data_IF_334465124465
#
_entry.id   IF_334465124465
#
_cell.length_a   1.000
_cell.length_b   1.000
_cell.length_c   1.000
_cell.angle_alpha   90.00
_cell.angle_beta   90.00
_cell.angle_gamma   90.00
#
_symmetry.space_group_name_H-M   'P 1'
#
loop_
_entity.id
_entity.type
_entity.pdbx_description
1 polymer ?
#
# COMPACT_ATOMS: atom_id res chain seq x y z
N UNK A 1 20.66 14.71 7.88
CA UNK A 1 19.33 15.25 6.63
C UNK A 1 19.01 15.30 5.55
N UNK A 2 18.31 14.15 4.94
CA UNK A 2 18.00 14.32 3.86
C UNK A 2 16.55 14.67 4.22
N UNK A 3 16.62 16.48 3.52
CA UNK A 3 15.18 17.38 3.55
C UNK A 3 13.53 16.29 2.55
N UNK A 4 12.74 15.81 3.13
CA UNK A 4 12.01 15.07 2.38
C UNK A 4 11.37 15.79 2.02
N UNK A 5 10.80 16.81 1.05
CA UNK A 5 9.89 17.44 0.49
C UNK A 5 8.56 16.19 -0.21
N UNK A 6 7.46 16.07 0.49
CA UNK A 6 6.79 15.13 -0.05
C UNK A 6 5.78 16.80 -1.10
N UNK A 7 5.18 16.13 -2.15
CA UNK A 7 3.99 16.69 -3.08
C UNK A 7 2.82 16.33 -2.53
N UNK A 8 1.81 17.09 -2.10
CA UNK A 8 0.47 16.58 -1.80
C UNK A 8 -0.73 16.99 -3.41
N UNK A 9 -1.36 16.52 -3.61
CA UNK A 9 -2.44 16.26 -4.89
C UNK A 9 -3.66 15.43 -4.36
N UNK A 10 -4.19 16.54 -5.21
CA UNK A 10 -6.16 16.08 -4.71
C UNK A 10 -6.69 15.83 -5.58
N UNK A 11 -7.01 14.11 -5.24
CA UNK A 11 -7.87 13.47 -5.99
C UNK A 11 -9.59 13.61 -5.49
N UNK A 12 -9.87 13.95 -6.54
CA UNK A 12 -11.54 14.04 -6.43
C UNK A 12 -12.40 12.32 -5.85
N UNK A 13 -12.73 12.12 -5.25
CA UNK A 13 -13.60 10.97 -4.48
C UNK A 13 -15.26 11.75 -5.10
N UNK A 14 -14.95 10.80 -5.78
CA UNK A 14 -16.40 10.30 -6.40
C UNK A 14 -17.06 9.32 -5.23
N UNK A 15 -18.15 9.99 -4.35
CA UNK A 15 -18.91 9.60 -3.56
C UNK A 15 -19.73 8.61 -3.74
N UNK A 16 -19.89 7.19 -3.96
CA UNK A 16 -20.76 6.62 -4.49
C UNK A 16 -21.59 6.26 -2.98
N UNK A 17 -22.34 6.49 -2.77
CA UNK A 17 -23.33 7.25 -1.34
C UNK A 17 -24.17 5.25 -1.22
N UNK A 18 -23.10 4.64 -0.07
CA UNK A 18 -23.63 3.55 0.11
C UNK A 18 -24.58 3.51 1.06
N UNK A 19 -25.80 3.53 1.10
CA UNK A 19 -26.71 3.18 2.05
C UNK A 19 -26.53 3.02 3.06
N UNK A 20 -26.82 3.39 4.27
CA UNK A 20 -26.35 3.25 5.63
C UNK A 20 -27.05 2.20 6.15
N UNK A 21 -26.93 0.63 6.38
CA UNK A 21 -27.18 -0.37 6.82
C UNK A 21 -27.50 0.02 8.80
N UNK A 22 -29.15 0.18 8.76
CA UNK A 22 -29.61 -0.09 10.01
C UNK A 22 -29.95 -1.38 10.37
N UNK A 23 -29.20 -1.65 11.28
CA UNK A 23 -29.21 -3.14 12.10
C UNK A 23 -30.85 -3.30 12.73
N UNK A 24 -31.57 -4.57 11.91
CA UNK A 24 -32.88 -4.88 12.64
C UNK A 24 -33.13 -5.36 13.88
N UNK A 25 -33.43 -4.83 14.71
CA UNK A 25 -34.06 -5.74 16.03
C UNK A 25 -34.76 -7.05 16.17
N UNK A 26 -34.00 -7.39 16.94
CA UNK A 26 -35.18 -9.06 17.11
C UNK A 26 -36.37 -8.93 17.92
N UNK A 27 -36.97 -9.46 17.04
CA UNK A 27 -38.59 -9.74 17.46
C UNK A 27 -39.35 -10.92 17.04
N UNK A 28 -39.95 -12.03 17.85
CA UNK A 28 -40.04 -13.41 17.37
C UNK A 28 -41.31 -13.99 16.50
N UNK A 29 -41.30 -14.85 16.42
CA UNK A 29 -42.72 -16.19 16.04
C UNK A 29 -43.58 -15.27 14.82
N UNK A 30 -44.13 -16.09 13.90
CA UNK A 30 -44.52 -17.40 13.64
C UNK A 30 -44.34 -18.31 12.34
N UNK A 31 -44.86 -19.32 11.86
CA UNK A 31 -44.40 -20.25 10.02
C UNK A 31 -46.04 -20.00 9.92
N UNK A 32 -46.18 -19.59 8.13
CA UNK A 32 -46.89 -20.27 7.47
C UNK A 32 -46.94 -19.76 5.74
N UNK A 33 -47.11 -20.07 5.11
CA UNK A 33 -47.70 -19.62 3.65
C UNK A 33 -46.74 -19.06 2.32
N UNK A 34 -46.01 -19.94 1.78
CA UNK A 34 -45.66 -19.91 0.20
C UNK A 34 -46.87 -19.16 -0.65
N UNK A 35 -46.45 -18.32 -2.09
CA UNK A 35 -45.21 -18.01 -2.68
C UNK A 35 -45.96 -17.01 -3.82
N UNK A 36 -45.34 -15.96 -4.15
CA UNK A 36 -45.72 -15.11 -4.90
C UNK A 36 -44.24 -14.65 -5.75
N UNK A 37 -43.96 -15.00 -6.82
CA UNK A 37 -42.53 -14.28 -7.67
C UNK A 37 -43.44 -13.40 -8.40
N UNK A 38 -42.96 -11.79 -8.74
CA UNK A 38 -42.66 -11.36 -10.23
C UNK A 38 -41.57 -11.34 -10.50
N UNK A 39 -40.94 -11.53 -11.32
CA UNK A 39 -40.19 -10.89 -12.76
C UNK A 39 -40.06 -9.48 -12.48
N UNK A 40 -38.97 -8.99 -12.11
CA UNK A 40 -38.72 -7.35 -12.88
C UNK A 40 -38.08 -7.19 -13.72
N UNK A 41 -37.59 -6.98 -15.00
CA UNK A 41 -36.83 -6.87 -15.81
C UNK A 41 -35.27 -5.60 -15.68
N UNK A 42 -34.36 -5.59 -16.71
CA UNK A 42 -33.36 -5.01 -16.40
C UNK A 42 -33.54 -3.20 -17.03
N UNK A 43 -33.98 -2.88 -16.53
CA UNK A 43 -34.21 -0.94 -17.51
C UNK A 43 -32.84 -0.72 -16.82
N UNK A 44 -32.46 0.27 -18.28
CA UNK A 44 -31.11 0.18 -18.21
C UNK A 44 -31.05 1.82 -17.84
N UNK A 45 -30.43 1.70 -15.99
CA UNK A 45 -30.09 3.23 -15.47
C UNK A 45 -28.91 4.26 -16.87
N UNK A 46 -29.41 4.93 -17.58
CA UNK A 46 -28.28 5.96 -17.93
C UNK A 46 -27.85 6.67 -17.11
N UNK A 47 -26.02 6.64 -17.91
CA UNK A 47 -25.36 7.15 -17.19
C UNK A 47 -25.33 8.62 -17.25
N UNK A 48 -25.91 9.56 -16.15
CA UNK A 48 -25.88 10.93 -16.00
C UNK A 48 -24.37 10.87 -15.87
N UNK A 49 -24.09 11.46 -17.43
CA UNK A 49 -22.60 11.95 -17.22
C UNK A 49 -22.50 13.38 -17.00
N UNK A 50 -22.39 13.54 -15.41
CA UNK A 50 -22.41 15.03 -14.91
C UNK A 50 -20.82 15.78 -15.50
N UNK A 51 -20.95 16.76 -15.93
CA UNK A 51 -19.69 17.41 -16.15
C UNK A 51 -18.69 17.32 -15.43
N UNK A 52 -17.37 17.18 -15.55
CA UNK A 52 -15.95 17.21 -14.89
C UNK A 52 -15.67 18.71 -14.86
N UNK A 53 -15.96 19.33 -13.66
CA UNK A 53 -15.10 20.12 -13.16
C UNK A 53 -13.04 19.88 -13.47
N UNK A 54 -12.62 20.88 -14.52
CA UNK A 54 -11.70 20.72 -15.49
C UNK A 54 -10.67 20.89 -13.98
N UNK A 55 -10.71 21.82 -13.19
CA UNK A 55 -10.02 23.08 -12.50
C UNK A 55 -9.07 22.47 -11.60
N UNK A 56 -9.54 21.17 -11.19
CA UNK A 56 -8.90 19.90 -10.10
C UNK A 56 -8.49 18.55 -10.19
N UNK A 57 -8.32 18.31 -11.64
CA UNK A 57 -7.78 17.19 -12.00
C UNK A 57 -6.10 17.68 -12.02
N UNK A 58 -5.04 16.76 -11.71
CA UNK A 58 -3.73 16.22 -11.94
C UNK A 58 -3.65 16.66 -13.60
N UNK A 59 -2.89 17.68 -14.05
CA UNK A 59 -2.84 18.00 -15.55
C UNK A 59 -1.19 17.18 -15.73
N UNK A 60 -1.62 16.26 -16.89
CA UNK A 60 -0.71 15.20 -17.65
C UNK A 60 -0.38 16.00 -18.57
N UNK A 61 0.80 15.66 -19.28
CA UNK A 61 1.25 15.55 -20.49
C UNK A 61 0.32 14.97 -21.65
N UNK A 62 0.06 15.76 -22.83
CA UNK A 62 -0.56 15.35 -24.07
C UNK A 62 -0.16 13.52 -24.58
N UNK A 63 -0.91 12.48 -24.76
CA UNK A 63 -0.94 11.49 -25.03
C UNK A 63 0.29 11.50 -25.63
N UNK A 64 0.36 11.88 -26.99
CA UNK A 64 1.43 12.40 -27.99
C UNK A 64 2.76 12.51 -27.42
N UNK A 65 3.00 12.92 -26.07
CA UNK A 65 4.10 12.92 -25.44
C UNK A 65 4.54 11.90 -24.41
N UNK A 66 3.35 11.60 -24.36
CA UNK A 66 3.38 10.47 -22.98
C UNK A 66 4.07 8.92 -23.62
N UNK A 67 3.69 8.91 -25.04
CA UNK A 67 4.57 7.70 -25.55
C UNK A 67 5.89 8.28 -25.98
N UNK A 68 6.75 9.19 -26.34
CA UNK A 68 8.36 9.14 -26.14
C UNK A 68 8.72 9.60 -24.65
N UNK A 69 8.08 9.50 -23.72
CA UNK A 69 8.25 10.27 -22.35
C UNK A 69 9.14 8.53 -22.21
N UNK A 70 10.56 9.16 -21.53
CA UNK A 70 11.71 8.18 -21.02
C UNK A 70 11.77 8.10 -19.37
N UNK A 71 11.78 7.33 -18.95
CA UNK A 71 12.27 7.26 -17.50
C UNK A 71 13.68 7.93 -17.61
N UNK A 72 14.10 8.98 -16.17
CA UNK A 72 14.76 9.71 -16.43
C UNK A 72 15.86 8.81 -15.93
N UNK A 73 16.95 8.46 -16.38
CA UNK A 73 18.18 8.64 -16.16
C UNK A 73 18.60 8.57 -15.30
N UNK A 74 18.55 8.79 -13.74
CA UNK A 74 19.66 9.11 -13.03
C UNK A 74 21.01 9.40 -12.73
N UNK A 75 21.68 10.50 -12.85
CA UNK A 75 22.26 11.09 -12.33
C UNK A 75 23.20 9.87 -11.14
N UNK A 76 24.24 8.85 -11.22
CA UNK A 76 24.17 7.84 -9.95
C UNK A 76 23.76 8.35 -8.23
N UNK A 77 23.04 8.18 -7.56
CA UNK A 77 22.57 8.61 -6.50
C UNK A 77 23.50 9.09 -5.77
N UNK A 78 23.99 10.14 -5.02
CA UNK A 78 25.20 10.69 -3.93
C UNK A 78 24.57 10.33 -2.95
N UNK A 79 24.16 9.57 -2.49
CA UNK A 79 23.92 8.40 -1.67
C UNK A 79 25.22 8.28 -0.55
N UNK A 80 24.92 8.53 0.38
CA UNK A 80 26.13 8.05 1.33
C UNK A 80 25.82 6.41 1.81
N UNK A 81 24.93 5.57 1.27
CA UNK A 81 24.35 4.85 1.16
C UNK A 81 24.98 3.90 0.11
N UNK A 82 25.57 2.73 0.13
CA UNK A 82 26.67 2.05 -0.60
C UNK A 82 25.74 0.50 -0.23
N UNK A 83 25.79 0.28 0.93
CA UNK A 83 24.96 -1.30 1.06
C UNK A 83 23.55 -1.23 2.06
N UNK A 84 22.45 -1.90 2.18
CA UNK A 84 21.49 -2.28 3.32
C UNK A 84 21.66 -3.51 3.66
N UNK A 85 22.35 -3.83 5.26
CA UNK A 85 22.41 -4.70 5.75
C UNK A 85 20.88 -4.85 6.52
N UNK A 86 20.16 -6.00 6.08
CA UNK A 86 18.72 -6.28 7.10
C UNK A 86 19.06 -7.26 8.29
N UNK A 87 19.09 -6.57 9.71
CA UNK A 87 19.10 -7.85 10.77
C UNK A 87 17.68 -8.52 10.99
N UNK A 88 18.35 -10.11 11.08
CA UNK A 88 16.83 -10.69 11.09
C UNK A 88 17.60 -11.17 12.79
N UNK A 89 16.33 -11.61 13.79
CA UNK A 89 16.45 -11.96 14.99
C UNK A 89 17.19 -13.28 15.13
N UNK A 90 17.15 -14.13 13.97
CA UNK A 90 18.23 -15.27 14.17
C UNK A 90 19.61 -14.78 14.05
N UNK A 91 20.20 -13.82 13.25
CA UNK A 91 21.62 -13.31 13.05
C UNK A 91 22.27 -13.02 14.62
N UNK A 92 21.37 -12.72 15.24
CA UNK A 92 21.70 -12.58 16.77
C UNK A 92 22.05 -13.89 17.16
N UNK A 93 21.56 -15.29 17.15
CA UNK A 93 21.56 -16.05 17.79
C UNK A 93 23.09 -17.00 17.05
N UNK A 94 23.52 -16.92 16.18
CA UNK A 94 24.97 -17.11 15.39
C UNK A 94 26.08 -16.54 16.14
N UNK A 95 25.98 -15.67 16.73
CA UNK A 95 27.31 -15.18 17.02
C UNK A 95 27.91 -15.08 19.03
N UNK A 96 26.25 -15.47 19.65
CA UNK A 96 26.54 -15.92 20.78
C UNK A 96 26.90 -17.48 21.26
N UNK A 97 27.58 -18.26 20.65
CA UNK A 97 28.39 -19.92 20.72
C UNK A 97 28.40 -20.41 22.09
N UNK A 98 27.27 -20.79 22.93
CA UNK A 98 27.22 -22.17 23.45
C UNK A 98 26.46 -21.39 24.98
N UNK A 99 24.73 -21.55 24.95
CA UNK A 99 24.56 -22.04 25.87
C UNK A 99 22.84 -21.98 25.83
N UNK A 100 22.50 -23.44 25.19
CA UNK A 100 20.33 -23.52 24.50
C UNK A 100 19.98 -23.33 26.01
N UNK A 101 19.60 -22.07 26.48
CA UNK A 101 18.62 -22.05 27.63
C UNK A 101 17.33 -21.79 26.43
N UNK A 102 16.90 -22.42 26.41
CA UNK A 102 15.10 -22.45 25.95
C UNK A 102 14.87 -21.60 26.84
N UNK A 103 14.87 -20.16 26.43
CA UNK A 103 13.81 -19.30 26.70
C UNK A 103 12.38 -19.35 26.23
N UNK A 104 11.57 -20.14 27.31
CA UNK A 104 10.02 -20.39 26.87
C UNK A 104 9.63 -19.26 25.90
N UNK A 105 9.61 -19.90 24.61
CA UNK A 105 8.22 -18.89 23.71
C UNK A 105 7.39 -18.63 24.17
N UNK A 106 7.54 -17.33 24.74
CA UNK A 106 6.43 -16.28 26.03
C UNK A 106 5.88 -15.82 24.24
N UNK A 107 4.99 -16.14 24.43
CA UNK A 107 4.01 -15.23 23.43
C UNK A 107 4.29 -14.27 22.67
N UNK A 108 5.32 -14.66 21.18
CA UNK A 108 5.98 -13.72 20.54
C UNK A 108 4.70 -12.75 19.80
N UNK A 109 4.86 -11.99 20.39
CA UNK A 109 3.38 -10.68 19.75
C UNK A 109 3.68 -10.56 18.61
N UNK A 110 2.73 -10.28 18.08
CA UNK A 110 2.47 -10.34 15.98
C UNK A 110 3.46 -9.55 15.51
N UNK A 111 3.85 -8.28 16.37
CA UNK A 111 4.64 -7.25 16.19
C UNK A 111 5.41 -7.35 15.61
N UNK A 112 6.23 -8.35 16.94
CA UNK A 112 7.81 -8.73 16.42
C UNK A 112 8.24 -9.78 15.73
N UNK A 113 7.46 -10.21 14.94
CA UNK A 113 7.54 -11.23 13.34
C UNK A 113 7.90 -10.21 12.26
N UNK A 114 7.41 -9.18 12.53
CA UNK A 114 7.65 -8.21 11.36
C UNK A 114 8.48 -6.89 10.98
N UNK A 115 8.38 -5.85 12.55
CA UNK A 115 10.06 -5.39 12.68
C UNK A 115 10.73 -5.81 13.27
N UNK A 116 10.77 -7.30 13.73
CA UNK A 116 11.78 -7.83 14.69
C UNK A 116 11.78 -7.27 16.11
N UNK A 117 12.88 -7.28 16.70
CA UNK A 117 12.95 -7.39 18.05
C UNK A 117 13.88 -5.75 18.11
N UNK A 118 13.52 -4.94 17.93
CA UNK A 118 14.24 -3.47 17.27
C UNK A 118 14.08 -2.65 18.66
N UNK A 119 15.02 -1.96 19.39
CA UNK A 119 14.69 -0.80 20.52
C UNK A 119 14.68 0.41 19.98
N UNK A 120 14.89 1.34 21.11
CA UNK A 120 14.37 2.59 20.38
C UNK A 120 15.77 3.21 20.12
N UNK A 121 16.66 2.68 20.78
CA UNK A 121 17.90 3.23 21.10
C UNK A 121 18.68 2.96 19.29
N UNK A 122 18.12 1.68 19.24
CA UNK A 122 18.07 0.85 17.81
C UNK A 122 17.69 1.64 16.25
N UNK A 123 16.82 1.93 16.92
CA UNK A 123 15.71 2.52 16.03
C UNK A 123 16.27 4.01 15.67
N UNK A 124 16.79 4.49 16.74
CA UNK A 124 17.37 6.44 16.84
C UNK A 124 18.83 6.07 15.70
N UNK A 125 19.82 4.96 16.33
CA UNK A 125 20.70 4.65 15.49
C UNK A 125 20.22 4.37 14.06
N UNK A 126 19.17 3.76 13.29
CA UNK A 126 19.03 3.44 12.10
C UNK A 126 18.89 4.78 11.78
N UNK A 127 18.82 5.83 11.87
CA UNK A 127 18.05 6.62 11.16
C UNK A 127 20.03 7.82 11.12
N UNK A 128 21.07 7.32 11.12
CA UNK A 128 22.05 7.53 11.35
C UNK A 128 22.83 6.82 9.78
N UNK A 129 22.56 7.59 9.01
CA UNK A 129 23.17 7.19 7.62
C UNK A 129 24.46 6.82 7.41
N UNK A 130 25.20 6.26 7.08
CA UNK A 130 26.45 5.72 6.64
C UNK A 130 26.49 5.14 5.53
N UNK A 131 27.65 4.29 5.16
CA UNK A 131 27.82 3.26 3.67
C UNK A 131 27.22 2.48 3.76
N UNK A 132 27.37 1.92 4.93
CA UNK A 132 26.46 0.24 5.07
C UNK A 132 25.03 0.62 6.06
N UNK A 133 23.80 1.17 5.33
CA UNK A 133 22.99 0.83 6.35
C UNK A 133 22.77 -0.49 6.87
N UNK A 134 22.47 -0.28 8.47
CA UNK A 134 21.81 -1.77 9.03
C UNK A 134 19.96 -1.18 9.76
N UNK A 135 19.26 -2.41 9.39
CA UNK A 135 18.17 -2.21 9.32
C UNK A 135 17.92 -3.20 10.10
N UNK A 136 16.68 -3.43 11.43
CA UNK A 136 16.00 -4.03 11.47
C UNK A 136 14.76 -4.50 10.95
N UNK A 137 14.88 -5.43 10.70
CA UNK A 137 13.02 -5.93 9.99
C UNK A 137 13.06 -6.69 9.85
N UNK A 138 12.26 -7.84 11.21
CA UNK A 138 11.68 -9.39 11.21
C UNK A 138 11.25 -9.97 10.26
N UNK A 139 10.67 -9.22 9.18
CA UNK A 139 10.01 -9.60 7.89
C UNK A 139 10.61 -9.77 6.77
N UNK A 140 11.71 -8.53 6.47
CA UNK A 140 12.59 -8.89 5.20
C UNK A 140 13.97 -8.93 5.98
N UNK A 141 14.80 -9.83 4.57
CA UNK A 141 15.98 -10.40 4.59
C UNK A 141 16.80 -10.60 3.42
N UNK A 142 18.15 -10.90 3.33
CA UNK A 142 18.45 -11.11 2.59
C UNK A 142 17.88 -12.02 1.27
N UNK A 143 16.86 -13.03 2.19
CA UNK A 143 16.12 -13.59 1.12
C UNK A 143 14.80 -13.67 0.64
N UNK A 144 14.87 -12.19 1.09
CA UNK A 144 13.32 -11.35 0.48
C UNK A 144 12.56 -11.26 1.81
N UNK A 145 11.04 -10.52 1.22
CA UNK A 145 9.96 -10.45 2.52
C UNK A 145 8.51 -11.53 1.95
N UNK A 146 7.72 -11.37 1.61
CA UNK A 146 7.12 -12.16 1.56
C UNK A 146 7.70 -13.09 0.55
N UNK A 147 7.00 -14.26 1.18
CA UNK A 147 7.07 -15.81 0.21
C UNK A 147 6.36 -16.20 -1.22
N UNK A 148 6.98 -15.71 -1.88
CA UNK A 148 6.36 -15.72 -3.66
C UNK A 148 7.05 -17.03 -4.18
N UNK A 149 7.05 -16.82 -5.28
CA UNK A 149 7.69 -17.97 -6.79
C UNK A 149 8.77 -17.07 -6.98
N UNK A 150 10.22 -17.96 -8.01
CA UNK A 150 10.98 -17.48 -8.42
C UNK A 150 11.07 -16.57 -9.45
N UNK A 151 9.82 -17.26 -9.92
CA UNK A 151 9.63 -16.35 -11.43
C UNK A 151 8.93 -14.94 -11.07
N UNK A 152 8.01 -14.85 -9.91
CA UNK A 152 7.54 -13.44 -9.27
C UNK A 152 8.84 -12.69 -8.88
N UNK A 153 9.82 -13.74 -8.28
CA UNK A 153 10.64 -12.70 -7.58
C UNK A 153 11.71 -12.18 -8.91
N UNK A 154 11.89 -12.72 -9.82
CA UNK A 154 12.57 -12.30 -11.37
C UNK A 154 11.91 -11.25 -11.90
N UNK A 155 10.72 -11.20 -11.97
CA UNK A 155 10.06 -10.32 -12.74
C UNK A 155 9.90 -9.04 -12.19
N UNK A 156 9.73 -9.30 -10.24
CA UNK A 156 9.48 -7.62 -9.76
C UNK A 156 10.88 -7.22 -9.16
N UNK A 157 11.82 -7.79 -9.61
CA UNK A 157 13.36 -7.34 -9.53
C UNK A 157 13.81 -6.48 -10.77
N UNK A 158 13.27 -7.34 -12.35
CA UNK A 158 13.07 -6.62 -13.78
C UNK A 158 12.65 -5.38 -13.79
N UNK A 159 11.47 -4.66 -12.26
CA UNK A 159 11.07 -3.79 -12.81
C UNK A 159 11.90 -2.73 -12.54
N UNK A 160 11.55 -1.44 -13.51
CA UNK A 160 11.96 0.05 -13.45
C UNK A 160 10.80 0.89 -12.49
N UNK A 161 9.99 0.97 -13.35
CA UNK A 161 8.60 1.51 -12.65
C UNK A 161 7.35 0.63 -12.09
N UNK A 162 6.57 0.74 -11.27
CA UNK A 162 5.80 -0.23 -10.78
C UNK A 162 4.54 0.62 -10.16
N UNK A 163 3.33 0.31 -10.89
CA UNK A 163 2.61 0.25 -9.93
C UNK A 163 1.72 -0.88 -9.65
N UNK A 164 1.55 -0.72 -8.38
CA UNK A 164 1.18 -1.68 -7.64
C UNK A 164 0.03 -1.94 -6.29
N UNK A 165 -0.46 -3.11 -6.27
CA UNK A 165 -2.26 -2.98 -5.31
C UNK A 165 -2.22 -4.35 -4.68
N UNK A 166 -2.52 -4.32 -3.62
CA UNK A 166 -3.09 -5.91 -3.13
C UNK A 166 -4.54 -6.03 -2.84
N UNK A 167 -4.69 -7.28 -2.61
CA UNK A 167 -6.08 -7.68 -2.01
C UNK A 167 -6.00 -8.97 -1.20
N UNK A 168 -5.86 -8.68 -0.27
CA UNK A 168 -5.99 -9.84 0.77
C UNK A 168 -6.97 -10.22 1.87
N UNK A 169 -7.40 -11.37 1.75
CA UNK A 169 -8.90 -11.85 2.37
C UNK A 169 -9.99 -11.89 1.38
N UNK A 170 -9.69 -11.69 0.30
CA UNK A 170 -10.73 -12.28 -0.89
C UNK A 170 -11.58 -10.88 -0.79
N UNK A 171 -11.85 -9.69 -0.15
CA UNK A 171 -12.81 -8.97 0.10
C UNK A 171 -12.92 -8.00 -0.90
N UNK A 172 -11.92 -7.51 -2.01
CA UNK A 172 -11.87 -6.61 -2.99
C UNK A 172 -11.92 -6.86 -4.28
N UNK A 173 -12.46 -6.03 -5.47
CA UNK A 173 -12.66 -6.55 -6.84
C UNK A 173 -11.10 -6.35 -7.58
N UNK A 174 -10.76 -6.81 -8.38
CA UNK A 174 -9.88 -6.11 -9.31
C UNK A 174 -9.84 -5.44 -10.47
N UNK A 175 -9.84 -4.37 -9.84
CA UNK A 175 -10.45 -3.31 -11.21
C UNK A 175 -8.75 -3.46 -11.89
N UNK A 176 -9.54 -2.93 -13.37
CA UNK A 176 -8.10 -3.17 -14.00
C UNK A 176 -7.77 -1.25 -14.20
N UNK A 177 -6.12 -1.30 -14.92
CA UNK A 177 -5.66 0.11 -15.09
C UNK A 177 -6.50 0.63 -16.53
N UNK A 178 -6.71 1.95 -16.73
CA UNK A 178 -7.78 2.32 -17.87
C UNK A 178 -7.07 3.48 -18.24
N UNK A 179 -6.39 4.12 -19.34
CA UNK A 179 -6.08 5.03 -20.04
C UNK A 179 -4.60 4.95 -19.69
N UNK A 180 -3.56 4.10 -19.81
CA UNK A 180 -2.38 3.82 -20.23
C UNK A 180 -2.15 4.03 -21.59
N UNK A 181 -0.57 4.76 -21.78
CA UNK A 181 -0.54 4.58 -23.31
C UNK A 181 0.04 3.39 -23.55
N UNK A 182 0.76 2.90 -24.50
CA UNK A 182 1.12 1.99 -25.14
C UNK A 182 2.89 1.93 -24.70
N UNK A 183 3.18 3.02 -24.57
CA UNK A 183 4.90 3.62 -23.49
C UNK A 183 4.08 2.97 -22.25
N UNK A 184 3.15 3.21 -21.64
CA UNK A 184 3.08 2.79 -20.30
C UNK A 184 3.00 1.73 -19.89
N UNK A 185 2.30 0.61 -20.89
CA UNK A 185 2.46 -0.69 -20.76
C UNK A 185 3.65 -1.21 -21.01
N UNK A 186 4.20 -0.94 -21.86
CA UNK A 186 5.53 -1.12 -21.77
C UNK A 186 6.59 -1.41 -20.68
N UNK A 187 6.73 0.07 -20.28
CA UNK A 187 7.71 0.58 -19.50
C UNK A 187 7.63 0.52 -17.87
N UNK A 188 6.28 0.13 -17.38
CA UNK A 188 5.63 0.24 -16.49
C UNK A 188 4.94 -1.30 -15.91
N UNK A 189 5.87 -1.67 -14.99
CA UNK A 189 5.07 -3.00 -14.64
C UNK A 189 3.76 -3.31 -13.24
N UNK A 190 3.07 -3.91 -13.81
CA UNK A 190 1.91 -3.79 -12.96
C UNK A 190 1.27 -4.74 -12.09
N UNK A 191 1.44 -4.95 -10.69
CA UNK A 191 1.44 -5.89 -9.61
C UNK A 191 0.30 -5.79 -8.72
N UNK A 192 -0.62 -7.11 -8.38
CA UNK A 192 -1.41 -7.36 -7.60
C UNK A 192 -1.11 -8.55 -6.87
N UNK A 193 -1.17 -8.08 -5.46
CA UNK A 193 -0.23 -9.03 -4.58
C UNK A 193 -1.69 -10.16 -4.00
N UNK A 194 -1.84 -10.78 -3.72
CA UNK A 194 -3.14 -11.88 -3.23
C UNK A 194 -2.45 -13.04 -2.68
N UNK A 195 -3.12 -12.96 -1.19
CA UNK A 195 -2.52 -14.12 -0.75
C UNK A 195 -4.08 -15.32 -1.41
N UNK A 196 -3.68 -16.47 -0.64
CA UNK A 196 -4.52 -18.17 -1.15
C UNK A 196 -6.47 -18.03 -0.89
N UNK A 197 -6.68 -17.35 -0.13
CA UNK A 197 -7.76 -16.94 0.32
C UNK A 197 -8.13 -16.00 -0.73
N UNK A 198 -7.70 -14.83 -1.44
CA UNK A 198 -8.24 -14.19 -2.38
C UNK A 198 -8.23 -14.76 -3.72
N UNK A 199 -6.81 -15.54 -3.61
CA UNK A 199 -6.86 -16.37 -5.02
C UNK A 199 -8.03 -17.26 -5.37
N UNK A 200 -8.31 -17.71 -3.92
CA UNK A 200 -9.85 -18.90 -4.34
C UNK A 200 -11.29 -18.02 -4.50
N UNK A 201 -11.18 -17.17 -3.86
CA UNK A 201 -12.77 -16.21 -3.99
C UNK A 201 -12.32 -15.92 -5.19
N UNK A 202 -10.89 -15.34 -5.84
CA UNK A 202 -11.39 -14.84 -7.22
C UNK A 202 -11.91 -16.38 -8.23
N UNK A 203 -11.26 -17.04 -8.13
CA UNK A 203 -11.26 -18.27 -9.08
C UNK A 203 -12.65 -18.73 -9.08
N UNK A 204 -13.55 -18.58 -7.76
CA UNK A 204 -14.83 -18.71 -7.98
C UNK A 204 -15.70 -18.39 -8.47
N UNK A 205 -15.42 -16.75 -8.87
CA UNK A 205 -16.43 -15.97 -9.51
C UNK A 205 -15.84 -15.67 -10.85
N UNK A 206 -14.74 -17.42 -11.27
CA UNK A 206 -14.08 -17.06 -12.71
C UNK A 206 -13.13 -16.64 -12.92
N UNK A 207 -12.49 -15.64 -11.98
CA UNK A 207 -11.00 -14.80 -12.24
C UNK A 207 -9.96 -16.08 -12.14
N UNK A 208 -9.73 -16.89 -12.92
CA UNK A 208 -8.27 -17.75 -12.78
C UNK A 208 -6.82 -17.17 -13.19
N UNK A 209 -6.10 -17.55 -12.36
CA UNK A 209 -4.67 -17.15 -12.66
C UNK A 209 -4.01 -18.54 -13.29
N UNK A 210 -4.01 -18.60 -14.92
CA UNK A 210 -3.76 -19.96 -15.27
C UNK A 210 -1.57 -19.95 -15.36
N UNK A 211 -1.93 -20.78 -16.53
CA UNK A 211 -0.28 -20.24 -17.07
C UNK A 211 0.31 -19.25 -16.82
N UNK A 212 -0.22 -18.49 -17.66
CA UNK A 212 0.21 -17.16 -17.73
C UNK A 212 -0.13 -16.58 -16.18
N UNK A 213 -0.08 -15.67 -15.33
CA UNK A 213 -0.12 -15.18 -14.31
C UNK A 213 -0.96 -13.86 -14.19
N UNK A 214 -1.17 -13.67 -15.63
CA UNK A 214 -1.64 -12.03 -15.90
C UNK A 214 -3.20 -11.78 -15.64
N UNK A 215 -3.57 -11.20 -15.12
CA UNK A 215 -5.62 -11.14 -15.57
C UNK A 215 -5.11 -9.23 -15.94
N UNK A 216 -5.34 -9.36 -17.13
CA UNK A 216 -5.30 -8.28 -17.94
C UNK A 216 -4.00 -7.34 -17.64
N UNK A 217 -4.07 -6.40 -17.36
CA UNK A 217 -2.44 -5.61 -17.12
C UNK A 217 -2.07 -6.13 -15.95
N UNK A 218 -2.49 -6.78 -14.74
CA UNK A 218 -1.94 -7.07 -13.56
C UNK A 218 -1.37 -8.62 -13.94
N UNK A 219 0.05 -8.06 -13.42
CA UNK A 219 0.80 -9.67 -12.87
C UNK A 219 0.10 -10.12 -11.54
N UNK A 220 -0.38 -11.49 -11.45
CA UNK A 220 -1.01 -11.67 -9.97
C UNK A 220 0.37 -12.43 -9.20
N UNK A 221 0.65 -12.01 -7.87
CA UNK A 221 1.67 -12.19 -7.11
C UNK A 221 1.31 -12.92 -5.81
N UNK A 222 0.90 -14.39 -5.60
CA UNK A 222 0.49 -15.09 -4.97
C UNK A 222 1.19 -15.39 -3.56
N UNK A 223 1.02 -14.14 -2.54
CA UNK A 223 1.97 -14.25 -1.34
C UNK A 223 1.27 -15.25 -0.64
N UNK A 224 2.28 -16.12 0.06
CA UNK A 224 2.29 -16.78 1.59
C UNK A 224 3.24 -17.21 2.74
N UNK A 225 3.16 -17.38 4.09
CA UNK A 225 3.25 -16.88 5.38
C UNK A 225 3.19 -15.16 5.88
N UNK A 226 2.06 -14.93 5.38
CA UNK A 226 1.89 -13.15 5.76
C UNK A 226 1.85 -13.49 7.35
N UNK A 227 2.69 -12.38 7.70
CA UNK A 227 3.50 -11.52 9.03
C UNK A 227 2.24 -11.86 10.01
N UNK A 228 1.27 -11.13 9.70
CA UNK A 228 0.12 -10.71 10.27
C UNK A 228 -1.39 -11.64 10.28
N UNK A 229 -1.91 -11.89 10.97
CA UNK A 229 -3.16 -12.49 11.46
C UNK A 229 -4.63 -11.56 10.20
N UNK A 230 -4.13 -10.35 10.65
CA UNK A 230 -5.18 -9.31 10.34
C UNK A 230 -4.88 -9.15 8.74
N UNK A 231 -5.23 -9.08 7.44
CA UNK A 231 -5.17 -8.90 6.49
C UNK A 231 -5.23 -7.72 6.08
N UNK A 232 -5.70 -6.30 6.99
CA UNK A 232 -5.48 -4.94 6.86
C UNK A 232 -3.76 -4.01 7.07
N UNK A 233 -3.82 -4.92 8.25
CA UNK A 233 -2.31 -4.87 8.42
C UNK A 233 -1.25 -5.44 7.63
N UNK A 234 -1.80 -7.00 7.06
CA UNK A 234 -0.88 -7.63 5.30
C UNK A 234 -0.83 -6.01 4.20
N UNK A 235 -2.25 -5.87 3.92
CA UNK A 235 -2.04 -4.48 3.50
C UNK A 235 -1.05 -3.30 2.99
N UNK A 236 -0.84 -2.77 4.38
CA UNK A 236 0.17 -2.02 4.25
C UNK A 236 1.81 -2.63 4.14
N UNK A 237 1.95 -3.64 4.19
CA UNK A 237 3.36 -4.19 3.50
C UNK A 237 3.50 -3.61 2.11
N UNK A 238 2.86 -4.43 1.20
CA UNK A 238 2.98 -3.74 -0.09
C UNK A 238 3.26 -2.04 -0.26
N UNK A 239 2.62 -1.51 0.83
CA UNK A 239 2.06 -0.22 0.67
C UNK A 239 3.08 1.05 0.94
N UNK A 240 3.74 0.35 1.70
CA UNK A 240 4.87 0.57 3.01
C UNK A 240 6.31 0.91 1.88
N UNK A 241 6.32 -0.75 1.91
CA UNK A 241 7.95 -1.19 1.95
C UNK A 241 7.80 -1.58 -0.14
N UNK A 242 7.25 -0.53 -0.65
CA UNK A 242 7.64 -1.41 -2.20
C UNK A 242 8.72 -0.75 -2.35
N UNK A 243 9.69 0.21 -2.22
CA UNK A 243 11.08 -0.11 -2.15
C UNK A 243 11.76 -1.32 -1.62
N UNK A 244 11.27 -1.67 -0.40
CA UNK A 244 11.82 -3.60 -0.54
C UNK A 244 11.61 -4.17 -1.50
N UNK A 245 10.24 -4.67 -1.85
CA UNK A 245 9.60 -5.64 -2.69
C UNK A 245 10.23 -5.52 -3.93
N UNK A 246 11.14 -4.00 -4.37
CA UNK A 246 11.09 -3.58 -5.85
C UNK A 246 12.18 -3.32 -5.54
N UNK A 247 13.32 -4.24 -5.48
CA UNK A 247 14.64 -3.13 -4.89
C UNK A 247 15.51 -2.14 -5.91
N UNK A 248 15.08 -2.66 -7.32
CA UNK A 248 15.71 -1.97 -8.35
C UNK A 248 14.66 -0.97 -9.57
N UNK A 249 13.64 -0.89 -8.80
CA UNK A 249 12.14 0.27 -8.98
C UNK A 249 12.70 1.57 -9.11
N UNK A 250 12.87 2.24 -9.81
CA UNK A 250 13.13 3.66 -9.31
C UNK A 250 12.07 4.74 -8.78
N UNK A 251 10.80 4.18 -9.07
CA UNK A 251 9.57 4.94 -9.06
C UNK A 251 8.50 3.51 -8.44
N UNK A 252 7.73 4.24 -7.66
CA UNK A 252 6.67 3.25 -7.52
C UNK A 252 5.24 3.67 -7.22
N UNK A 253 4.12 3.02 -7.31
CA UNK A 253 2.53 3.77 -7.23
C UNK A 253 2.36 2.91 -6.56
N UNK A 254 1.42 3.29 -5.20
CA UNK A 254 0.49 2.31 -4.52
C UNK A 254 -1.08 2.53 -4.93
N UNK A 255 -1.39 1.90 -5.42
CA UNK A 255 -2.80 2.00 -5.35
C UNK A 255 -3.75 0.78 -4.59
N UNK A 256 -4.71 1.96 -3.73
CA UNK A 256 -5.77 0.66 -3.04
C UNK A 256 -6.71 -0.33 -3.95
N UNK A 257 -6.98 -1.34 -3.58
CA UNK A 257 -7.79 -2.12 -3.92
C UNK A 257 -9.06 -1.72 -4.74
N UNK A 258 -9.24 -0.91 -3.84
CA UNK A 258 -10.93 -0.46 -3.74
C UNK A 258 -10.88 0.55 -5.19
N UNK A 259 -9.95 0.93 -5.35
CA UNK A 259 -9.95 2.24 -6.40
C UNK A 259 -9.04 1.45 -7.74
N UNK A 260 -9.99 2.21 -8.82
CA UNK A 260 -9.23 1.82 -10.23
C UNK A 260 -8.41 3.18 -10.65
N UNK A 261 -7.41 2.31 -11.15
CA UNK A 261 -6.21 3.53 -11.72
C UNK A 261 -6.55 3.98 -12.95
N UNK A 262 -6.49 5.23 -12.94
CA UNK A 262 -7.41 6.01 -14.14
C UNK A 262 -6.43 6.78 -14.88
N UNK A 263 -5.34 7.54 -14.26
CA UNK A 263 -3.96 7.86 -15.05
C UNK A 263 -2.70 7.53 -15.39
N UNK A 264 -2.36 7.95 -16.40
CA UNK A 264 -0.85 6.87 -16.87
C UNK A 264 -0.02 7.34 -16.27
N UNK A 265 0.63 6.23 -15.48
CA UNK A 265 1.46 6.42 -14.61
C UNK A 265 2.90 6.93 -14.81
N UNK A 266 3.35 7.11 -16.13
CA UNK A 266 4.49 7.56 -16.42
C UNK A 266 4.15 9.38 -16.44
N UNK A 267 2.82 9.69 -17.06
CA UNK A 267 2.04 10.72 -16.50
C UNK A 267 2.76 11.20 -15.25
N UNK A 268 1.94 10.65 -14.50
CA UNK A 268 1.80 11.20 -12.75
C UNK A 268 2.97 11.03 -12.43
N UNK A 269 4.10 10.33 -12.60
CA UNK A 269 5.43 10.57 -12.52
C UNK A 269 6.25 11.79 -12.53
N UNK A 270 5.78 12.01 -14.01
CA UNK A 270 6.56 13.60 -14.78
C UNK A 270 5.74 14.41 -13.88
N UNK A 271 4.64 14.78 -13.62
CA UNK A 271 4.10 15.91 -13.18
C UNK A 271 4.21 16.10 -11.86
N UNK A 272 4.85 14.92 -10.71
CA UNK A 272 4.95 14.98 -9.59
C UNK A 272 5.98 14.61 -9.13
N UNK A 273 6.65 13.93 -9.88
CA UNK A 273 8.01 13.97 -8.94
C UNK A 273 8.91 14.18 -10.02
N UNK A 274 9.02 13.96 -11.02
CA UNK A 274 10.39 14.26 -12.25
C UNK A 274 11.10 15.32 -12.53
N UNK A 275 9.91 16.88 -12.18
CA UNK A 275 10.05 17.89 -12.26
C UNK A 275 9.94 18.43 -10.80
N UNK A 276 10.20 17.64 -9.99
CA UNK A 276 9.95 18.14 -8.37
C UNK A 276 11.42 17.81 -8.05
N UNK A 277 11.53 18.27 -6.98
CA UNK A 277 13.17 18.18 -5.82
C UNK A 277 12.31 17.38 -4.60
N UNK A 278 10.97 16.54 -5.20
CA UNK A 278 10.33 15.63 -4.28
C UNK A 278 10.84 14.38 -4.19
N UNK A 279 10.73 13.05 -2.69
CA UNK A 279 10.97 11.98 -2.97
C UNK A 279 9.90 10.46 -2.99
N UNK A 280 8.43 11.92 -2.74
CA UNK A 280 7.60 11.11 -2.32
C UNK A 280 6.22 12.03 -2.57
N UNK A 281 4.85 11.34 -3.22
CA UNK A 281 4.17 12.04 -3.44
C UNK A 281 2.70 11.32 -2.81
N UNK A 282 1.74 12.17 -2.40
CA UNK A 282 0.70 11.45 -1.99
C UNK A 282 -0.43 12.02 -2.26
N UNK A 283 -1.63 11.65 -1.69
CA UNK A 283 -2.79 12.00 -2.26
C UNK A 283 -3.27 13.08 -0.79
N UNK A 284 -4.28 14.29 -0.73
CA UNK A 284 -4.49 15.06 -0.32
C UNK A 284 -6.20 14.43 0.90
N UNK A 285 -5.85 13.99 1.73
CA UNK A 285 -6.50 13.30 2.85
C UNK A 285 -8.10 14.42 3.15
N UNK A 286 -8.97 14.00 2.54
CA UNK A 286 -10.11 14.87 2.40
C UNK A 286 -11.02 15.27 3.68
N UNK A 287 -10.59 14.60 4.74
CA UNK A 287 -11.67 14.68 5.46
C UNK A 287 -10.90 15.14 7.53
N UNK A 288 -10.06 15.40 7.11
CA UNK A 288 -8.76 15.32 8.51
C UNK A 288 -7.55 15.84 8.30
N UNK A 289 -7.08 16.61 9.17
CA UNK A 289 -5.92 17.47 8.63
C UNK A 289 -4.38 17.25 9.58
N UNK A 290 -4.82 16.39 10.76
CA UNK A 290 -3.47 16.00 11.54
C UNK A 290 -3.70 14.45 11.91
N UNK A 291 -1.96 14.11 12.47
CA UNK A 291 -2.26 12.24 12.92
C UNK A 291 -3.20 12.24 13.71
N UNK A 292 -3.82 13.41 15.01
CA UNK A 292 -3.99 12.87 15.89
C UNK A 292 -5.46 12.78 15.50
N UNK A 293 -6.04 13.49 14.95
CA UNK A 293 -7.50 13.20 14.15
C UNK A 293 -7.69 12.63 13.65
N UNK A 294 -6.88 11.37 13.01
CA UNK A 294 -7.02 10.17 12.34
C UNK A 294 -6.88 9.22 13.18
N UNK A 295 -5.93 9.43 14.17
CA UNK A 295 -6.01 8.67 16.09
C UNK A 295 -7.28 8.36 16.33
N UNK A 296 -8.06 9.54 16.33
CA UNK A 296 -10.23 9.27 17.12
C UNK A 296 -10.41 8.88 16.24
N UNK A 297 -10.41 8.76 14.63
CA UNK A 297 -11.56 8.33 13.66
C UNK A 297 -10.83 6.61 13.67
N UNK A 298 -9.40 6.41 13.86
CA UNK A 298 -9.09 4.78 14.44
C UNK A 298 -9.80 4.22 14.99
N UNK A 299 -9.71 4.55 16.67
CA UNK A 299 -11.04 3.82 17.79
C UNK A 299 -11.86 4.34 17.41
N UNK A 300 -12.55 5.50 17.01
CA UNK A 300 -13.75 5.28 16.71
C UNK A 300 -14.79 4.42 15.55
N UNK A 301 -13.36 4.47 14.77
CA UNK A 301 -13.89 2.88 13.74
C UNK A 301 -13.95 1.65 13.91
N UNK A 302 -13.11 1.26 15.45
CA UNK A 302 -13.08 -0.14 16.04
C UNK A 302 -11.29 -0.49 14.92
N UNK A 303 -10.53 0.15 14.68
CA UNK A 303 -9.40 -0.16 13.57
C UNK A 303 -8.21 -0.38 14.42
N UNK A 304 -8.33 -0.12 15.71
CA UNK A 304 -7.35 -0.68 16.59
C UNK A 304 -7.83 -0.06 17.36
N UNK A 305 -7.07 -0.48 18.74
CA UNK A 305 -7.98 -0.35 20.34
C UNK A 305 -7.14 1.11 20.83
N UNK A 306 -7.88 1.72 21.67
CA UNK A 306 -7.48 3.17 22.59
C UNK A 306 -5.93 2.84 22.92
N UNK A 307 -5.97 2.08 23.82
CA UNK A 307 -4.30 1.71 24.16
C UNK A 307 -3.39 1.37 23.11
N UNK A 308 -3.16 0.74 21.93
CA UNK A 308 -2.48 0.71 20.34
C UNK A 308 -1.93 2.03 20.31
N UNK A 309 -3.42 2.63 20.23
CA UNK A 309 -3.27 4.03 19.41
C UNK A 309 -2.10 5.10 20.09
N UNK A 310 -3.04 5.25 21.49
CA UNK A 310 -1.81 5.47 22.48
C UNK A 310 -0.47 5.91 22.32
N UNK A 311 0.13 4.41 22.17
CA UNK A 311 1.22 4.04 22.30
C UNK A 311 2.21 4.59 21.41
N UNK A 312 1.48 4.51 19.70
CA UNK A 312 1.79 4.86 18.83
C UNK A 312 1.70 6.54 18.89
N UNK A 313 0.36 7.36 19.63
CA UNK A 313 0.63 9.01 19.68
C UNK A 313 1.81 9.14 20.23
N UNK A 314 1.98 8.88 21.19
CA UNK A 314 2.94 9.14 22.72
C UNK A 314 4.13 9.11 22.11
N UNK A 315 4.60 8.25 20.92
CA UNK A 315 5.67 7.76 20.25
C UNK A 315 5.96 9.46 19.29
N UNK A 316 4.49 8.89 18.78
CA UNK A 316 4.69 10.60 17.85
C UNK A 316 5.35 11.89 18.78
N UNK A 317 4.29 12.29 19.77
CA UNK A 317 4.71 13.31 20.54
C UNK A 317 6.26 13.22 20.78
N UNK A 318 6.57 12.32 21.08
CA UNK A 318 8.16 12.12 21.67
C UNK A 318 9.37 12.23 20.13
N UNK A 319 8.99 11.97 19.06
CA UNK A 319 9.34 12.45 17.85
C UNK A 319 9.16 13.42 17.34
N UNK A 320 8.98 14.70 17.84
CA UNK A 320 8.46 15.68 17.82
C UNK A 320 7.36 15.99 16.76
N UNK A 321 6.07 14.84 16.30
CA UNK A 321 5.30 15.17 15.48
C UNK A 321 4.42 16.43 15.83
N UNK A 322 4.12 17.07 14.90
CA UNK A 322 3.32 18.48 15.21
C UNK A 322 2.03 18.18 15.30
N UNK A 323 1.49 18.87 15.89
CA UNK A 323 -0.61 18.19 16.48
C UNK A 323 -1.08 18.53 15.58
N UNK A 324 -0.91 19.92 14.58
CA UNK A 324 -1.32 20.69 13.11
C UNK A 324 -0.66 20.64 12.46
N UNK A 325 0.02 19.87 11.53
CA UNK A 325 0.70 19.74 9.99
C UNK A 325 -0.10 19.34 9.04
N UNK A 326 -0.67 20.33 8.30
CA UNK A 326 -0.74 20.25 6.67
C UNK A 326 0.65 20.33 6.27
N UNK A 327 1.11 19.28 5.50
CA UNK A 327 2.25 19.00 4.64
C UNK A 327 2.11 20.42 3.74
N UNK A 328 2.96 21.47 3.76
CA UNK A 328 3.12 22.73 2.65
C UNK A 328 1.71 23.17 2.42
N UNK A 329 0.66 23.57 4.14
CA UNK A 329 -0.66 23.94 3.76
C UNK A 329 -1.45 23.19 3.57
N UNK A 330 -1.39 21.89 3.13
CA UNK A 330 -2.74 21.03 2.61
C UNK A 330 -2.44 19.89 3.39
N UNK A 331 -3.58 19.27 3.36
CA UNK A 331 -4.19 18.29 4.47
C UNK A 331 -2.94 17.01 4.40
N UNK A 332 -2.15 16.69 4.47
CA UNK A 332 -1.29 15.62 4.48
C UNK A 332 -1.54 14.56 5.91
N UNK A 333 -2.12 13.63 5.82
CA UNK A 333 -2.45 12.40 6.61
C UNK A 333 -1.37 11.18 7.07
N UNK A 334 -0.47 11.52 7.34
CA UNK A 334 0.27 10.10 7.68
C UNK A 334 0.01 9.19 8.67
N UNK A 335 -1.27 8.62 8.25
CA UNK A 335 -1.50 7.73 9.10
C UNK A 335 -2.38 6.30 8.25
N UNK A 336 -1.47 5.97 7.60
CA UNK A 336 -1.58 4.05 7.55
C UNK A 336 -3.25 3.65 6.94
N UNK A 337 -3.75 4.35 6.36
CA UNK A 337 -5.08 4.01 5.85
C UNK A 337 -5.62 4.19 4.86
N UNK A 338 -5.76 5.22 4.11
CA UNK A 338 -6.39 5.37 2.67
C UNK A 338 -5.79 6.19 1.51
N UNK A 339 -4.41 6.40 1.20
CA UNK A 339 -3.73 7.49 0.52
C UNK A 339 -3.40 6.07 -0.94
N UNK A 340 -2.80 6.68 -1.85
CA UNK A 340 -2.20 6.89 -2.95
C UNK A 340 -0.59 7.04 -2.05
N UNK A 341 0.24 6.26 -2.25
CA UNK A 341 1.57 6.76 -2.20
C UNK A 341 2.24 6.33 -3.56
N UNK A 342 3.25 7.42 -3.87
CA UNK A 342 4.06 7.56 -5.01
C UNK A 342 5.45 7.65 -4.38
N UNK A 343 6.47 6.47 -4.49
CA UNK A 343 8.00 6.34 -3.63
C UNK A 343 8.67 6.51 -4.95
#
# INVERSE_FOLDING_TARGET
MVNINPIIFTETKHRVRIPQWEAPGIKPHNPHLDPLVPSWGWETAMAHQFPLNPAGCLKLLPPEELEHLDIPVGEGSTSPVNQVLYMSDSDTLVSEGSNILSRQRTETTRFNLFTGNQTLDQREESFKVNETAVVHCGFYSDYGGFKITNEDKNYMQSCKVVVSTCAFGGGDDLYQPIGMSVASIRKVCYVAFWDEITLSAQESVGRRVGENPFIGKWRIVVVRELPFTDQRLNGKIPKMLGHRLFPYAKYSIWVDSKYQFRRDPLGVLEALLWHSNSVLAISEHGARSSVYDEAKAVVKKNKATPEEVEVQLTQYRHDGFPEDKRFNGKKGVFLFLFDVFLF
#
